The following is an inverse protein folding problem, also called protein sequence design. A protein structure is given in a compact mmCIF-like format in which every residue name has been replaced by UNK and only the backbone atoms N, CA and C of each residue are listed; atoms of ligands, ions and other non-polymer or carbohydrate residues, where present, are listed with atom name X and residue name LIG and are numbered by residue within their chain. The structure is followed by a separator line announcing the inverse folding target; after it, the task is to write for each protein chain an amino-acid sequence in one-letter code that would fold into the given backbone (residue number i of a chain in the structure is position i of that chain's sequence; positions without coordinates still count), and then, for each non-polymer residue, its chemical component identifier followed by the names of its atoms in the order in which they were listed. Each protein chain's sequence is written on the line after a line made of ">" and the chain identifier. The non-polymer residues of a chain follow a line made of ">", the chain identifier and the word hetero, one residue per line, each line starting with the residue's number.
data_IF_300802940164
#
_entry.id   IF_300802940164
#
_cell.length_a   1.000
_cell.length_b   1.000
_cell.length_c   1.000
_cell.angle_alpha   90.00
_cell.angle_beta   90.00
_cell.angle_gamma   90.00
#
_symmetry.space_group_name_H-M   'P 1'
#
loop_
_entity.id
_entity.type
_entity.pdbx_description
1 polymer ?
#
# COMPACT_ATOMS: atom_id res chain seq x y z
N UNK A 1 11.12 3.20 5.27
CA UNK A 1 10.07 3.02 6.04
C UNK A 1 9.50 1.57 6.68
N UNK A 2 9.06 1.73 8.32
CA UNK A 2 9.20 0.36 8.51
C UNK A 2 7.37 -0.05 8.60
N UNK A 3 7.28 -1.39 8.13
CA UNK A 3 5.44 -1.75 8.52
C UNK A 3 6.13 -2.62 9.68
N UNK A 4 4.73 -2.69 10.73
CA UNK A 4 4.67 -3.63 11.50
C UNK A 4 3.44 -4.73 11.92
N UNK A 5 2.65 -4.49 10.76
CA UNK A 5 1.13 -5.30 10.11
C UNK A 5 -0.13 -4.05 10.89
N UNK A 6 0.41 -2.92 11.66
CA UNK A 6 -0.25 -2.34 12.00
C UNK A 6 -0.13 -0.65 12.12
N UNK A 7 1.06 -0.27 11.57
CA UNK A 7 1.38 1.02 11.44
C UNK A 7 2.45 0.48 10.56
N UNK A 8 2.75 1.68 9.66
CA UNK A 8 3.64 1.99 8.61
C UNK A 8 4.66 3.17 9.08
N UNK A 9 5.23 3.33 9.58
CA UNK A 9 6.73 4.19 10.01
C UNK A 9 7.49 4.75 8.94
N UNK A 10 7.82 6.40 9.34
CA UNK A 10 7.82 6.92 8.11
C UNK A 10 9.28 7.38 8.96
N UNK A 11 10.68 7.12 8.10
CA UNK A 11 12.03 7.49 8.99
C UNK A 11 12.98 8.07 7.64
N UNK A 12 13.47 9.44 8.38
CA UNK A 12 15.04 10.39 8.11
C UNK A 12 15.73 10.26 8.70
N UNK A 13 16.69 9.33 8.41
CA UNK A 13 18.40 9.54 9.02
C UNK A 13 18.10 9.14 10.35
N UNK A 14 17.27 7.98 10.12
CA UNK A 14 17.08 6.52 11.31
C UNK A 14 16.42 7.11 12.23
N UNK A 15 15.38 8.13 12.16
CA UNK A 15 14.66 8.90 13.33
C UNK A 15 13.16 8.63 12.16
N UNK A 16 11.87 8.13 13.54
CA UNK A 16 10.41 8.66 13.14
C UNK A 16 10.22 10.29 12.99
N UNK A 17 9.87 10.37 11.85
CA UNK A 17 8.91 11.72 11.56
C UNK A 17 7.97 11.61 11.44
N UNK A 18 7.29 10.12 11.28
CA UNK A 18 5.84 10.15 10.80
C UNK A 18 5.43 8.80 11.27
N UNK A 19 4.02 8.32 12.21
CA UNK A 19 3.23 7.08 12.16
C UNK A 19 2.14 7.11 11.47
N UNK A 20 1.78 6.45 10.52
CA UNK A 20 0.43 6.42 9.92
C UNK A 20 -0.10 5.21 10.48
N UNK A 21 -1.20 5.04 10.72
CA UNK A 21 -2.29 3.82 11.07
C UNK A 21 -2.26 3.13 9.24
N UNK A 22 -1.82 1.73 9.48
CA UNK A 22 -2.04 0.94 8.22
C UNK A 22 -2.57 -0.51 8.81
N UNK A 23 -2.70 -1.24 7.49
CA UNK A 23 -3.65 -2.41 7.80
C UNK A 23 -2.93 -3.40 6.22
N UNK A 24 -2.80 -4.92 6.68
CA UNK A 24 -2.43 -5.49 5.49
C UNK A 24 -3.46 -6.84 5.43
N UNK A 25 -3.84 -7.17 4.42
CA UNK A 25 -4.31 -8.47 4.52
C UNK A 25 -6.04 -8.14 4.88
N UNK A 26 -6.80 -9.41 4.63
CA UNK A 26 -8.31 -8.92 4.82
C UNK A 26 -8.74 -9.84 6.16
N UNK A 27 -9.95 -9.37 6.27
CA UNK A 27 -10.45 -9.51 7.71
C UNK A 27 -10.19 -10.90 8.15
N UNK A 28 -9.68 -11.19 9.32
CA UNK A 28 -9.44 -12.37 9.55
C UNK A 28 -8.16 -13.50 8.83
N UNK A 29 -7.26 -12.56 8.34
CA UNK A 29 -6.25 -12.52 7.52
C UNK A 29 -5.00 -11.92 8.17
N UNK A 30 -5.02 -11.17 8.56
CA UNK A 30 -3.79 -10.13 8.91
C UNK A 30 -2.69 -10.82 9.85
N UNK A 31 -2.99 -11.62 10.18
CA UNK A 31 -1.79 -12.52 11.03
C UNK A 31 -0.55 -12.99 10.25
N UNK A 32 0.72 -13.00 10.64
CA UNK A 32 1.63 -13.43 9.96
C UNK A 32 1.14 -15.00 9.16
N UNK A 33 0.82 -15.47 9.71
CA UNK A 33 0.54 -17.29 9.11
C UNK A 33 -0.19 -17.40 7.94
N UNK A 34 -0.62 -16.32 7.58
CA UNK A 34 -1.44 -16.12 6.46
C UNK A 34 -0.74 -15.45 5.40
N UNK A 35 0.58 -15.12 5.46
CA UNK A 35 1.28 -14.48 4.37
C UNK A 35 1.29 -15.28 3.17
N UNK A 36 1.11 -17.10 2.85
CA UNK A 36 1.27 -17.53 2.27
C UNK A 36 -0.45 -17.68 1.22
N UNK A 37 -1.43 -17.05 1.71
CA UNK A 37 -3.06 -17.36 1.46
C UNK A 37 -2.85 -16.31 0.64
N UNK A 38 -3.20 -16.51 -0.97
CA UNK A 38 -2.92 -15.33 -1.98
C UNK A 38 -4.49 -14.87 -1.94
N UNK A 39 -4.40 -13.63 -2.51
CA UNK A 39 -5.77 -13.00 -1.93
C UNK A 39 -6.25 -11.99 -0.70
N UNK A 40 -6.06 -12.83 -0.08
CA UNK A 40 -6.71 -12.77 1.89
C UNK A 40 -5.26 -12.36 2.72
N UNK A 41 -4.50 -12.89 2.06
CA UNK A 41 -3.34 -12.98 3.26
C UNK A 41 -2.42 -11.40 3.23
N UNK A 42 -1.92 -11.38 4.73
CA UNK A 42 -1.58 -9.88 4.57
C UNK A 42 0.27 -10.19 3.65
N UNK A 43 0.83 -9.04 3.79
CA UNK A 43 2.13 -9.16 2.40
C UNK A 43 3.13 -9.84 3.23
N UNK A 44 4.07 -10.36 2.15
CA UNK A 44 4.91 -11.21 3.24
C UNK A 44 5.68 -10.20 3.94
N UNK A 45 6.52 -10.60 4.72
CA UNK A 45 8.02 -10.37 5.41
C UNK A 45 9.12 -10.26 4.52
N UNK A 46 9.31 -8.84 4.41
CA UNK A 46 10.74 -9.10 3.98
C UNK A 46 10.72 -7.27 3.18
N UNK A 47 11.99 -7.06 2.46
CA UNK A 47 11.98 -5.63 1.89
C UNK A 47 11.59 -5.54 0.98
N UNK A 48 10.98 -4.23 0.48
CA UNK A 48 10.17 -3.83 -0.67
C UNK A 48 10.61 -2.44 -0.39
N UNK A 49 10.55 -2.42 -1.89
CA UNK A 49 11.09 -0.66 -2.69
C UNK A 49 9.97 -0.09 -3.21
N UNK A 50 9.69 1.21 -2.61
CA UNK A 50 8.47 2.03 -3.22
C UNK A 50 9.19 2.55 -4.11
N UNK A 51 8.68 2.28 -4.91
CA UNK A 51 9.64 3.06 -6.62
C UNK A 51 8.99 4.53 -6.82
N UNK A 52 9.69 5.50 -6.61
CA UNK A 52 9.48 6.75 -6.77
C UNK A 52 8.48 7.41 -8.16
N UNK A 53 9.16 6.02 -9.43
CA UNK A 53 9.07 6.73 -10.80
C UNK A 53 7.73 5.60 -10.80
N UNK A 54 7.03 5.16 -9.95
CA UNK A 54 5.77 4.07 -10.28
C UNK A 54 4.97 4.85 -9.26
N UNK A 55 5.03 5.99 -8.58
CA UNK A 55 4.23 6.79 -8.19
C UNK A 55 2.96 7.14 -9.03
N UNK A 56 2.20 6.53 -9.21
CA UNK A 56 0.52 7.24 -9.96
C UNK A 56 -0.25 8.40 -8.94
N UNK A 57 -0.15 9.61 -9.44
CA UNK A 57 -0.49 10.63 -9.03
C UNK A 57 -1.59 10.84 -10.18
N UNK A 58 -3.10 10.77 -9.67
CA UNK A 58 -4.52 11.31 -10.54
C UNK A 58 -4.49 12.70 -10.13
N UNK A 59 -4.98 13.65 -11.26
CA UNK A 59 -4.99 14.75 -11.41
C UNK A 59 -6.80 14.64 -11.42
N UNK A 60 -7.51 15.44 -10.60
CA UNK A 60 -8.57 15.73 -10.01
C UNK A 60 -9.71 15.34 -11.32
N UNK A 61 -9.46 15.51 -12.42
CA UNK A 61 -9.95 15.30 -13.74
C UNK A 61 -10.06 13.93 -13.76
N UNK A 62 -9.25 13.38 -13.69
CA UNK A 62 -9.00 11.71 -14.26
C UNK A 62 -9.60 11.09 -13.11
N UNK A 63 -9.82 11.17 -11.99
CA UNK A 63 -10.50 11.05 -10.61
C UNK A 63 -11.98 10.93 -10.45
N UNK A 64 -12.29 12.06 -11.40
CA UNK A 64 -13.78 12.58 -11.29
C UNK A 64 -14.30 11.69 -13.02
N UNK A 65 -13.13 10.95 -13.55
CA UNK A 65 -13.94 10.45 -14.85
C UNK A 65 -13.73 8.73 -14.12
N UNK A 66 -13.33 8.85 -13.49
CA UNK A 66 -12.60 6.85 -12.79
C UNK A 66 -13.95 7.05 -12.16
N UNK A 67 -14.41 7.67 -10.94
CA UNK A 67 -15.71 7.79 -10.95
C UNK A 67 -16.86 7.55 -11.73
N UNK A 68 -17.13 8.42 -12.51
CA UNK A 68 -18.35 8.62 -13.30
C UNK A 68 -17.78 6.88 -13.87
N UNK A 69 -17.47 6.37 -14.80
CA UNK A 69 -17.11 5.18 -15.33
C UNK A 69 -17.01 3.67 -14.36
N UNK A 70 -17.07 4.12 -12.96
CA UNK A 70 -16.90 2.96 -12.01
C UNK A 70 -18.80 2.57 -11.89
N UNK A 71 -19.26 3.76 -12.10
CA UNK A 71 -20.79 3.95 -10.98
C UNK A 71 -21.41 3.61 -12.34
N UNK A 72 -21.16 3.79 -13.93
CA UNK A 72 -21.69 3.25 -14.97
C UNK A 72 -21.46 1.98 -15.69
N UNK A 73 -20.50 1.51 -14.47
CA UNK A 73 -19.53 0.00 -15.31
C UNK A 73 -19.06 -0.05 -16.46
N UNK A 74 -18.26 1.12 -16.88
CA UNK A 74 -17.58 0.71 -18.03
C UNK A 74 -16.13 1.08 -18.32
N UNK A 75 -15.35 -0.01 -18.07
CA UNK A 75 -14.31 -0.25 -17.73
C UNK A 75 -13.12 0.63 -19.27
N UNK A 76 -13.42 1.98 -18.62
CA UNK A 76 -12.69 2.83 -18.98
C UNK A 76 -11.88 3.85 -18.18
N UNK A 77 -10.40 4.01 -18.22
CA UNK A 77 -9.52 4.96 -17.14
C UNK A 77 -8.82 4.25 -17.10
N UNK A 78 -7.71 5.17 -16.45
CA UNK A 78 -6.76 4.27 -15.83
C UNK A 78 -6.67 3.61 -14.13
N UNK A 79 -7.79 3.48 -13.97
CA UNK A 79 -8.25 4.09 -12.44
C UNK A 79 -9.61 2.83 -12.29
N UNK A 80 -9.40 1.92 -12.39
CA UNK A 80 -10.62 0.34 -12.40
C UNK A 80 -10.28 0.66 -10.26
N UNK A 81 -11.84 0.82 -10.07
CA UNK A 81 -11.98 1.16 -8.40
C UNK A 81 -12.33 2.31 -7.76
N UNK A 82 -11.91 3.25 -8.41
CA UNK A 82 -12.45 4.46 -7.78
C UNK A 82 -12.06 5.31 -6.62
N UNK A 83 -12.00 6.47 -6.68
CA UNK A 83 -11.27 7.27 -5.60
C UNK A 83 -11.13 6.96 -4.32
N UNK A 84 -12.45 6.00 -3.95
CA UNK A 84 -12.38 5.44 -2.68
C UNK A 84 -12.03 3.92 -2.52
N UNK A 85 -11.49 3.09 -3.15
CA UNK A 85 -10.31 2.05 -3.58
C UNK A 85 -9.01 2.65 -3.15
N UNK A 86 -8.86 3.49 -3.79
CA UNK A 86 -7.39 4.10 -3.85
C UNK A 86 -6.92 4.89 -2.96
N UNK A 87 -7.61 6.26 -3.25
CA UNK A 87 -7.31 7.31 -2.63
C UNK A 87 -6.92 8.26 -4.32
N UNK A 88 -6.14 9.66 -4.08
CA UNK A 88 -5.72 9.98 -5.15
C UNK A 88 -4.25 9.76 -5.64
N UNK A 89 -3.72 8.70 -4.39
CA UNK A 89 -1.90 8.57 -4.71
C UNK A 89 -2.18 6.94 -4.26
N UNK A 90 -1.06 6.24 -5.09
CA UNK A 90 -0.44 5.10 -4.72
C UNK A 90 0.64 4.60 -5.27
N UNK A 91 1.38 3.80 -4.34
CA UNK A 91 2.86 3.49 -4.59
C UNK A 91 2.87 1.85 -4.64
N UNK A 92 3.83 1.30 -5.85
CA UNK A 92 4.22 0.15 -6.14
C UNK A 92 5.07 -0.09 -5.11
N UNK A 93 5.29 -1.84 -5.17
CA UNK A 93 6.32 -2.25 -4.42
C UNK A 93 6.55 -3.19 -4.90
N UNK A 94 7.79 -2.79 -5.39
CA UNK A 94 8.81 -4.61 -5.61
C UNK A 94 9.51 -5.20 -4.52
N UNK A 95 9.10 -6.44 -4.87
CA UNK A 95 10.14 -7.01 -3.56
C UNK A 95 11.52 -7.59 -4.08
N UNK A 96 12.01 -7.18 -2.87
CA UNK A 96 13.91 -7.78 -2.80
C UNK A 96 13.96 -9.11 -3.82
N UNK A 97 14.78 -9.62 -4.44
CA UNK A 97 14.84 -10.76 -4.54
C UNK A 97 15.11 -11.62 -3.75
N UNK A 98 15.27 -11.14 -2.38
CA UNK A 98 15.61 -12.63 -1.26
C UNK A 98 14.15 -12.42 -0.42
N UNK A 99 13.74 -11.53 -0.77
CA UNK A 99 11.96 -11.89 -0.01
C UNK A 99 11.25 -12.50 -0.51
N UNK A 100 10.81 -13.79 -0.19
CA UNK A 100 9.82 -14.87 -0.27
C UNK A 100 8.57 -14.23 -0.47
N UNK A 101 7.95 -14.18 -1.62
CA UNK A 101 6.58 -13.61 -1.67
C UNK A 101 5.38 -14.71 -1.94
N UNK A 102 5.72 -15.88 -1.85
CA UNK A 102 5.62 -17.06 -2.04
C UNK A 102 4.26 -17.31 -3.28
N UNK A 103 4.84 -16.66 -4.50
CA UNK A 103 4.52 -16.41 -5.85
C UNK A 103 3.50 -15.46 -5.84
N UNK A 104 3.37 -14.98 -4.86
CA UNK A 104 2.15 -13.77 -4.86
C UNK A 104 2.96 -12.30 -5.69
N UNK A 105 2.19 -11.25 -5.69
CA UNK A 105 3.05 -9.90 -6.68
C UNK A 105 1.88 -8.87 -6.73
N UNK A 106 1.66 -7.15 -7.05
CA UNK A 106 1.24 -6.66 -7.26
C UNK A 106 1.01 -5.70 -6.09
N UNK A 107 2.12 -5.85 -5.05
CA UNK A 107 1.85 -4.94 -3.85
C UNK A 107 1.83 -3.45 -3.95
N UNK A 108 1.20 -2.84 -3.05
CA UNK A 108 1.11 -1.44 -3.27
C UNK A 108 1.04 -1.24 -1.75
N UNK A 109 1.53 0.00 -1.46
CA UNK A 109 1.04 0.99 -0.32
C UNK A 109 -0.38 2.12 -1.27
N UNK A 110 -1.69 1.91 -0.86
CA UNK A 110 -2.79 2.69 -1.06
C UNK A 110 -3.54 3.42 0.26
N UNK A 111 -4.20 4.05 0.07
CA UNK A 111 -5.39 4.30 0.72
C UNK A 111 -6.45 4.27 0.57
N UNK A 112 -7.78 4.67 0.15
CA UNK A 112 -8.98 4.28 0.17
C UNK A 112 -10.09 4.20 1.97
N UNK A 113 -10.71 4.21 1.07
CA UNK A 113 -12.40 4.33 2.28
C UNK A 113 -12.26 3.13 3.19
N UNK A 114 -11.78 1.67 2.87
CA UNK A 114 -12.40 0.58 3.81
C UNK A 114 -10.65 -0.05 3.67
N UNK A 115 -10.23 -0.42 4.88
CA UNK A 115 -8.85 -1.60 5.01
C UNK A 115 -9.41 -2.99 4.78
N UNK A 116 -8.50 -3.72 4.50
CA UNK A 116 -8.62 -5.16 4.26
C UNK A 116 -8.22 -5.09 2.84
N UNK A 117 -7.16 -5.52 2.28
CA UNK A 117 -6.62 -5.68 0.89
C UNK A 117 -6.01 -6.88 0.46
N UNK A 118 -5.98 -7.67 -0.53
CA UNK A 118 -4.95 -9.35 -1.11
C UNK A 118 -3.28 -9.27 -0.41
N UNK A 119 -3.27 -8.45 0.17
CA UNK A 119 -1.61 -7.98 0.82
C UNK A 119 -1.11 -6.96 -0.08
N UNK A 120 -2.17 -5.70 0.12
CA UNK A 120 -1.11 -4.77 0.24
C UNK A 120 -1.50 -4.07 1.49
N UNK A 121 -0.50 -2.61 1.78
CA UNK A 121 -0.15 -2.54 2.49
C UNK A 121 -1.07 -0.76 2.31
N UNK A 122 -2.44 -0.98 3.34
CA UNK A 122 -3.60 0.41 3.56
C UNK A 122 -3.20 1.18 4.18
N UNK A 123 -3.13 2.69 3.84
CA UNK A 123 -3.14 3.61 4.79
C UNK A 123 -4.53 4.48 4.90
N UNK A 124 -5.78 3.74 4.93
CA UNK A 124 -7.09 4.84 4.84
C UNK A 124 -7.01 6.00 5.20
N UNK A 125 -7.22 7.43 4.71
CA UNK A 125 -6.81 8.91 4.74
C UNK A 125 -5.74 9.31 4.89
N UNK A 126 -4.63 8.64 5.01
CA UNK A 126 -3.54 9.06 5.11
C UNK A 126 -2.61 9.38 3.84
N UNK A 127 -2.78 9.05 2.49
CA UNK A 127 -2.22 8.94 1.68
C UNK A 127 -1.67 10.40 1.56
N UNK A 128 -2.05 11.40 2.05
CA UNK A 128 -1.51 12.91 1.52
C UNK A 128 0.03 12.87 2.80
N UNK A 129 0.33 12.50 3.71
CA UNK A 129 0.94 12.49 4.60
C UNK A 129 1.92 11.22 3.89
N UNK A 130 1.79 10.46 3.93
CA UNK A 130 2.78 9.49 2.86
C UNK A 130 3.57 10.12 1.58
N UNK A 131 2.45 11.06 0.85
CA UNK A 131 2.86 12.07 -0.32
C UNK A 131 4.14 12.92 -0.25
N UNK A 132 3.72 13.72 1.02
CA UNK A 132 4.33 14.70 1.56
C UNK A 132 5.99 14.41 1.97
N UNK A 133 6.48 12.62 2.68
CA UNK A 133 7.10 12.22 3.42
C UNK A 133 7.88 11.66 1.58
N UNK A 134 7.47 10.85 0.43
CA UNK A 134 8.04 10.77 -0.37
C UNK A 134 8.19 11.42 -1.72
N UNK A 135 7.89 12.57 -1.35
CA UNK A 135 8.28 14.18 -2.14
C UNK A 135 9.43 14.24 -1.96
N UNK A 136 9.94 14.53 -0.51
CA UNK A 136 10.85 14.59 0.05
C UNK A 136 12.44 13.04 -0.36
N UNK A 137 11.84 12.65 -1.42
CA UNK A 137 12.91 11.10 -1.57
C UNK A 137 13.19 11.16 -2.63
N UNK A 138 14.26 11.15 -3.11
CA UNK A 138 15.13 11.22 -4.62
C UNK A 138 14.84 10.16 -5.29
N UNK A 139 14.83 9.15 -4.75
CA UNK A 139 15.32 7.41 -4.71
C UNK A 139 14.02 7.22 -4.65
N UNK A 140 14.13 5.05 -4.80
CA UNK A 140 13.27 4.20 -4.23
C UNK A 140 13.08 4.18 -2.71
N UNK A 141 12.13 4.00 -2.18
CA UNK A 141 11.85 3.92 -0.38
C UNK A 141 12.01 2.79 0.30
N UNK A 142 13.14 2.28 0.71
CA UNK A 142 12.87 0.57 1.11
C UNK A 142 11.74 0.87 2.16
N UNK A 143 10.50 -0.37 2.58
CA UNK A 143 10.31 -0.76 3.02
C UNK A 143 10.23 -1.85 3.76
N UNK A 144 10.80 -1.77 5.14
CA UNK A 144 10.93 -3.13 5.67
C UNK A 144 9.53 -3.48 6.20
N UNK A 145 8.71 -4.86 6.27
CA UNK A 145 7.85 -5.52 6.75
C UNK A 145 8.46 -6.66 7.74
N UNK A 146 7.75 -6.05 8.69
CA UNK A 146 8.22 -7.00 9.68
C UNK A 146 7.20 -6.95 11.02
N UNK A 147 5.96 -8.66 11.09
CA UNK A 147 4.80 -8.77 11.90
C UNK A 147 5.64 -8.67 13.70
N UNK A 148 5.32 -7.74 14.69
CA UNK A 148 5.69 -7.79 15.82
C UNK A 148 4.63 -8.79 16.34
N UNK A 149 3.29 -9.09 15.70
CA UNK A 149 2.59 -10.17 16.38
C UNK A 149 2.22 -11.76 15.37
N UNK A 150 2.45 -12.76 16.01
CA UNK A 150 2.33 -13.64 15.31
C UNK A 150 0.50 -13.84 15.14
N UNK A 151 -0.06 -13.76 15.75
CA UNK A 151 -1.52 -13.80 16.13
C UNK A 151 -2.20 -12.45 16.27
N UNK A 152 -3.56 -11.98 15.59
CA UNK A 152 -4.41 -10.96 15.79
C UNK A 152 -5.36 -11.25 16.92
#
# INVERSE_FOLDING_TARGET
>A
MMFNGSKLELLKDNKTIDILDALSGDKNYQAKKFQNVAYKGPIPEGIYYANQDQRQNIGVSDAIIGLATGILNVNRGKWKGSLPAWGMRRVWLEPDPETNTYGRDGFMIHGGLSKGSAGCIDIPWQTGRLSDFLDGCQESVPVYVRYIRENW
#
